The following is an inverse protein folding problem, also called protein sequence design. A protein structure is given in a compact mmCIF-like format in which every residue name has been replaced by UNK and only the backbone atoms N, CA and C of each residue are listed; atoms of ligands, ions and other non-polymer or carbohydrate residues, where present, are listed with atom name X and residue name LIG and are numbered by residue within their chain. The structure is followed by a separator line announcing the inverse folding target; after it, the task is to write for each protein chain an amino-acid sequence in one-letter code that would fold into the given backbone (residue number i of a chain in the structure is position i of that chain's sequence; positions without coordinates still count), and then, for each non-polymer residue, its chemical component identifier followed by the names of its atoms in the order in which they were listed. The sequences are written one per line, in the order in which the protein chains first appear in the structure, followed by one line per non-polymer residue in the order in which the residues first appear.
data_IF_986028279450
#
_entry.id   IF_986028279450
#
_cell.length_a   1.000
_cell.length_b   1.000
_cell.length_c   1.000
_cell.angle_alpha   90.00
_cell.angle_beta   90.00
_cell.angle_gamma   90.00
#
_symmetry.space_group_name_H-M   'P 1'
#
loop_
_entity.id
_entity.type
_entity.pdbx_description
1 polymer ?
#
# COMPACT_ATOMS: atom_id res chain seq x y z
N UNK A 1 -10.84 -21.46 11.07
CA UNK A 1 -11.04 -20.03 11.05
C UNK A 1 -11.03 -19.88 9.67
N UNK A 2 -12.22 -19.41 9.01
CA UNK A 2 -12.03 -19.26 7.24
C UNK A 2 -11.08 -17.96 7.13
N UNK A 3 -10.25 -18.36 6.11
CA UNK A 3 -9.55 -16.84 5.97
C UNK A 3 -10.35 -15.61 4.82
N UNK A 4 -9.97 -15.22 5.36
CA UNK A 4 -10.95 -13.52 4.71
C UNK A 4 -10.34 -13.56 3.63
N UNK A 5 -11.20 -13.23 2.45
CA UNK A 5 -10.55 -12.92 1.16
C UNK A 5 -10.70 -11.37 1.14
N UNK A 6 -9.83 -10.79 0.50
CA UNK A 6 -10.09 -9.46 0.36
C UNK A 6 -10.33 -9.41 -1.22
N UNK A 7 -10.97 -7.96 -1.46
CA UNK A 7 -11.67 -7.41 -2.46
C UNK A 7 -9.97 -7.22 -3.02
N UNK A 8 -9.53 -6.31 -3.05
CA UNK A 8 -8.24 -6.16 -3.84
C UNK A 8 -6.86 -5.79 -2.46
N UNK A 9 -6.00 -6.22 -2.70
CA UNK A 9 -4.18 -5.93 -1.94
C UNK A 9 -3.17 -5.32 -3.00
N UNK A 10 -2.67 -4.20 -2.18
CA UNK A 10 -1.83 -3.01 -2.29
C UNK A 10 -0.45 -3.59 -1.87
N UNK A 11 0.22 -4.80 -2.98
CA UNK A 11 1.77 -4.59 -2.39
C UNK A 11 2.80 -3.62 -2.43
N UNK A 12 3.30 -2.61 -1.35
CA UNK A 12 4.19 -1.42 -1.50
C UNK A 12 3.51 -0.04 -0.77
N UNK A 13 4.15 0.78 -0.35
CA UNK A 13 3.62 1.93 -0.03
C UNK A 13 4.64 2.87 -0.40
N UNK A 14 4.87 2.88 -1.38
CA UNK A 14 5.59 4.25 -2.50
C UNK A 14 4.22 5.28 -2.90
N UNK A 15 4.83 6.14 -3.63
CA UNK A 15 4.04 7.17 -3.86
C UNK A 15 3.08 6.18 -5.05
N UNK A 16 3.31 5.17 -5.76
CA UNK A 16 2.59 4.58 -6.65
C UNK A 16 1.25 3.53 -5.55
N UNK A 17 1.72 2.92 -4.70
CA UNK A 17 1.04 2.32 -3.50
C UNK A 17 -0.51 3.01 -2.81
N UNK A 18 0.06 3.80 -2.86
CA UNK A 18 -0.96 5.02 -1.73
C UNK A 18 -1.72 5.55 -2.72
N UNK A 19 -1.02 5.83 -4.02
CA UNK A 19 -2.02 6.60 -5.22
C UNK A 19 -3.36 5.22 -5.42
N UNK A 20 -3.15 4.07 -5.87
CA UNK A 20 -3.67 3.82 -5.93
C UNK A 20 -4.84 2.77 -4.88
N UNK A 21 -4.35 2.55 -3.70
CA UNK A 21 -4.80 2.66 -2.31
C UNK A 21 -6.00 3.93 -1.92
N UNK A 22 -5.55 4.59 -2.73
CA UNK A 22 -6.61 5.96 -2.61
C UNK A 22 -7.52 6.21 -3.71
N UNK A 23 -7.62 5.73 -4.36
CA UNK A 23 -8.22 5.56 -5.85
C UNK A 23 -9.53 4.12 -4.99
N UNK A 24 -8.92 2.81 -4.86
CA UNK A 24 -9.33 1.66 -4.41
C UNK A 24 -10.22 2.11 -3.31
N UNK A 25 -9.29 2.92 -2.70
CA UNK A 25 -10.66 2.89 -1.22
C UNK A 25 -12.11 4.16 -1.73
N UNK A 26 -12.06 4.77 -2.45
CA UNK A 26 -12.80 5.98 -2.86
C UNK A 26 -14.05 4.95 -3.83
N UNK A 27 -13.38 3.85 -4.69
CA UNK A 27 -14.38 3.13 -5.12
C UNK A 27 -15.26 2.10 -4.08
N UNK A 28 -14.57 2.41 -2.74
CA UNK A 28 -15.51 1.80 -1.69
C UNK A 28 -14.98 0.01 -1.79
N UNK A 29 -13.83 -0.37 -1.98
CA UNK A 29 -13.11 -2.07 -1.95
C UNK A 29 -12.63 -2.21 -1.14
N UNK A 30 -12.15 -1.41 0.17
CA UNK A 30 -11.47 -1.28 1.34
C UNK A 30 -10.11 -2.18 1.29
N UNK A 31 -9.15 -1.01 0.38
CA UNK A 31 -7.87 -2.00 -0.08
C UNK A 31 -7.27 -2.13 1.23
N UNK A 32 -6.78 -3.48 1.36
CA UNK A 32 -5.74 -3.80 2.50
C UNK A 32 -4.19 -3.69 1.85
N UNK A 33 -3.33 -2.61 2.59
CA UNK A 33 -2.01 -2.37 2.05
C UNK A 33 -0.99 -2.81 2.69
N UNK A 34 -0.11 -3.62 1.69
CA UNK A 34 1.13 -4.19 2.45
C UNK A 34 1.94 -3.60 2.43
N UNK A 35 2.33 -2.86 3.78
CA UNK A 35 3.63 -2.44 3.61
C UNK A 35 5.18 -2.29 3.07
N UNK A 36 5.49 -3.66 3.39
CA UNK A 36 6.56 -4.09 2.98
C UNK A 36 7.92 -3.88 3.98
N UNK A 37 9.14 -3.66 4.06
CA UNK A 37 10.21 -3.84 4.70
C UNK A 37 10.53 -1.84 5.05
N UNK A 38 10.12 -1.26 3.88
CA UNK A 38 10.13 -0.01 4.06
C UNK A 38 9.10 0.63 3.75
N UNK A 39 8.21 0.95 4.97
CA UNK A 39 6.92 1.66 4.60
C UNK A 39 7.43 3.42 4.06
N UNK A 40 6.52 3.66 2.98
CA UNK A 40 6.97 5.11 2.70
C UNK A 40 7.76 4.92 1.24
N UNK A 41 8.30 3.68 1.35
CA UNK A 41 9.23 3.26 0.08
C UNK A 41 10.54 4.47 0.13
N UNK A 42 11.06 4.73 -1.30
CA UNK A 42 12.88 5.23 -1.28
C UNK A 42 11.89 6.84 -0.84
N UNK A 43 11.03 7.24 -0.78
CA UNK A 43 10.70 8.95 -0.41
C UNK A 43 11.07 9.33 0.86
N UNK A 44 11.40 8.42 1.19
CA UNK A 44 11.59 8.29 3.16
C UNK A 44 13.14 8.59 3.44
N UNK A 45 13.75 8.45 2.29
CA UNK A 45 15.23 8.34 2.73
C UNK A 45 16.23 9.67 1.72
N UNK A 46 14.97 10.25 1.20
CA UNK A 46 15.28 11.97 0.69
C UNK A 46 14.90 12.73 1.71
N UNK A 47 15.87 13.97 1.50
CA UNK A 47 15.31 15.17 2.42
C UNK A 47 14.38 16.15 1.29
N UNK A 48 14.79 17.10 0.24
CA UNK A 48 14.14 17.50 -0.50
C UNK A 48 13.36 17.01 -1.22
N UNK A 49 12.19 17.32 -1.71
CA UNK A 49 11.45 16.79 -3.43
C UNK A 49 10.82 18.42 -3.72
N UNK A 50 11.21 18.83 -4.79
CA UNK A 50 11.52 20.11 -5.66
C UNK A 50 10.11 20.09 -6.62
N UNK A 51 10.33 18.94 -7.16
CA UNK A 51 9.78 18.13 -8.63
C UNK A 51 8.36 17.28 -8.06
N UNK A 52 7.47 17.79 -7.46
CA UNK A 52 6.02 16.94 -6.99
C UNK A 52 5.28 18.25 -7.27
N UNK A 53 4.48 18.13 -8.48
CA UNK A 53 3.04 18.91 -8.94
C UNK A 53 2.81 19.57 -7.16
N UNK A 54 1.84 21.09 -7.31
CA UNK A 54 1.37 21.13 -5.83
C UNK A 54 1.95 21.52 -4.73
N UNK A 55 3.51 21.31 -4.93
CA UNK A 55 4.08 21.98 -3.94
C UNK A 55 5.60 22.75 -4.54
N UNK A 56 4.71 24.26 -4.50
CA UNK A 56 6.09 25.04 -5.54
C UNK A 56 6.99 25.23 -4.69
N UNK A 57 7.01 25.03 -3.39
CA UNK A 57 8.36 25.87 -2.46
C UNK A 57 8.97 24.13 -2.20
N UNK A 58 8.71 23.54 -2.67
CA UNK A 58 9.02 21.90 -2.05
C UNK A 58 8.46 20.93 -1.01
N UNK A 59 8.71 19.97 -0.98
CA UNK A 59 8.20 19.01 0.39
C UNK A 59 9.48 18.18 0.98
N UNK A 60 9.42 17.70 2.13
CA UNK A 60 10.75 17.00 2.92
C UNK A 60 9.68 14.91 2.35
N UNK A 61 10.53 14.63 1.76
CA UNK A 61 9.98 13.05 1.62
C UNK A 61 9.33 12.59 2.43
N UNK A 62 9.77 12.41 3.64
CA UNK A 62 9.01 11.73 4.75
C UNK A 62 7.21 12.10 4.67
N UNK A 63 7.22 13.27 4.82
CA UNK A 63 6.01 14.55 4.81
C UNK A 63 5.53 14.19 3.90
N UNK A 64 5.54 14.12 2.72
CA UNK A 64 5.07 13.67 1.48
C UNK A 64 4.25 12.22 1.69
N UNK A 65 4.91 11.30 1.71
CA UNK A 65 4.36 9.85 2.44
C UNK A 65 3.67 9.77 3.64
N UNK A 66 4.01 10.64 4.39
CA UNK A 66 3.04 10.50 6.04
C UNK A 66 1.84 11.02 5.43
N UNK A 67 1.61 12.10 4.14
CA UNK A 67 0.29 12.66 4.10
C UNK A 67 0.01 11.94 2.97
N UNK A 68 0.58 11.24 2.31
CA UNK A 68 -0.58 10.17 1.42
C UNK A 68 -0.80 9.14 2.09
N UNK A 69 -0.26 8.15 2.87
CA UNK A 69 -0.95 7.46 3.51
C UNK A 69 -1.77 7.61 4.89
N UNK A 70 -1.76 9.04 5.07
CA UNK A 70 -3.34 9.92 5.24
C UNK A 70 -4.08 9.37 4.56
N UNK A 71 -4.46 10.22 3.26
CA UNK A 71 -4.71 10.24 2.19
C UNK A 71 -5.35 9.09 2.32
N UNK A 72 -5.13 7.82 1.94
CA UNK A 72 -5.30 6.51 2.03
C UNK A 72 -6.04 5.80 2.87
N UNK A 73 -5.52 5.98 4.39
CA UNK A 73 -6.47 5.80 5.49
C UNK A 73 -7.64 6.38 5.73
N UNK A 74 -7.46 8.07 4.92
CA UNK A 74 -9.10 8.53 5.15
C UNK A 74 -10.45 8.18 4.03
N UNK A 75 -10.29 7.47 3.24
CA UNK A 75 -10.34 6.92 1.92
C UNK A 75 -10.93 4.89 2.42
N UNK A 76 -10.17 4.58 3.48
CA UNK A 76 -10.45 3.21 4.28
C UNK A 76 -9.59 2.14 3.50
N UNK A 77 -8.12 2.61 3.09
CA UNK A 77 -7.16 1.67 3.57
C UNK A 77 -6.97 0.95 4.60
N UNK A 78 -6.81 0.10 4.91
CA UNK A 78 -6.38 -1.15 5.95
C UNK A 78 -4.54 -0.78 5.70
N UNK A 79 -4.22 -0.81 6.77
CA UNK A 79 -2.44 -1.24 6.54
C UNK A 79 -2.36 -2.42 7.20
N UNK A 80 -0.99 -3.50 6.79
CA UNK A 80 -0.49 -4.34 7.26
C UNK A 80 1.03 -4.41 7.18
N UNK A 81 1.56 -4.42 8.51
CA UNK A 81 2.97 -4.72 7.78
C UNK A 81 3.62 -6.39 7.79
N UNK A 82 4.38 -6.39 6.86
CA UNK A 82 4.97 -7.41 6.24
C UNK A 82 5.31 -7.49 5.20
N UNK A 83 6.32 -8.55 4.62
CA UNK A 83 6.74 -8.63 3.19
C UNK A 83 6.06 -9.46 2.52
N UNK A 84 5.74 -9.64 1.20
CA UNK A 84 5.07 -10.45 0.50
C UNK A 84 6.33 -11.30 -0.30
N UNK A 85 6.67 -12.95 0.20
CA UNK A 85 7.48 -13.78 -0.22
C UNK A 85 7.11 -14.54 -1.68
N UNK A 86 5.89 -15.18 -1.91
CA UNK A 86 5.76 -15.88 -2.91
C UNK A 86 4.13 -15.52 -3.11
N UNK A 87 3.85 -14.75 -4.17
CA UNK A 87 2.33 -14.66 -4.97
C UNK A 87 1.86 -15.68 -5.87
N UNK A 88 0.93 -16.65 -5.70
CA UNK A 88 0.31 -17.12 -6.56
C UNK A 88 -0.84 -17.17 -7.35
N UNK A 89 -0.68 -16.37 -8.61
CA UNK A 89 -1.89 -15.96 -9.46
C UNK A 89 -2.01 -16.81 -10.57
N UNK A 90 -2.00 -18.34 -10.46
CA UNK A 90 -2.30 -19.17 -11.16
C UNK A 90 -3.94 -19.32 -10.63
N UNK A 91 -4.38 -19.39 -9.84
CA UNK A 91 -6.01 -19.62 -9.72
C UNK A 91 -6.53 -18.72 -9.03
N UNK A 92 -7.82 -18.53 -8.96
CA UNK A 92 -9.22 -17.76 -8.53
C UNK A 92 -9.67 -18.30 -6.82
N UNK A 93 -9.87 -17.03 -5.83
CA UNK A 93 -8.77 -16.18 -5.45
C UNK A 93 -6.87 -16.21 -5.55
N UNK A 94 -6.26 -15.09 -5.72
CA UNK A 94 -4.81 -15.05 -5.78
C UNK A 94 -4.24 -15.66 -4.57
N UNK A 95 -3.54 -16.15 -4.01
CA UNK A 95 -3.24 -16.10 -2.57
C UNK A 95 -1.65 -15.68 -2.54
N UNK A 96 -1.18 -14.72 -1.26
CA UNK A 96 -0.18 -14.16 -1.47
C UNK A 96 0.55 -14.59 -0.02
N UNK A 97 2.15 -15.26 0.40
CA UNK A 97 2.40 -15.32 1.39
C UNK A 97 3.18 -14.83 2.19
N UNK A 98 3.15 -14.33 3.10
CA UNK A 98 3.46 -12.99 4.01
C UNK A 98 5.11 -13.99 4.51
N UNK A 99 6.32 -13.05 5.18
CA UNK A 99 7.31 -13.76 5.15
C UNK A 99 7.15 -14.36 6.84
N UNK A 100 6.17 -14.17 7.42
CA UNK A 100 6.09 -14.57 9.08
C UNK A 100 4.82 -15.27 8.32
N UNK A 101 4.74 -16.51 7.56
CA UNK A 101 3.87 -17.51 6.76
C UNK A 101 2.47 -17.49 7.16
N UNK A 102 2.20 -15.65 7.47
CA UNK A 102 0.50 -15.73 7.06
C UNK A 102 0.18 -15.59 5.50
N UNK A 103 -0.74 -16.34 5.44
CA UNK A 103 -1.16 -16.32 4.03
C UNK A 103 -2.69 -15.42 3.55
N UNK A 104 -2.85 -14.64 2.84
CA UNK A 104 -3.31 -13.46 1.90
C UNK A 104 -4.14 -14.35 0.92
N UNK A 105 -5.31 -14.37 1.21
CA UNK A 105 -6.52 -14.19 -0.35
C UNK A 105 -6.89 -13.12 -0.95
N UNK A 106 -6.86 -12.84 -2.06
CA UNK A 106 -7.62 -12.10 -3.12
C UNK A 106 -8.43 -11.99 -4.24
N UNK A 107 -9.14 -11.14 -4.59
CA UNK A 107 -10.09 -11.23 -5.82
C UNK A 107 -8.86 -10.38 -6.93
N UNK A 108 -8.26 -9.81 -6.15
CA UNK A 108 -7.49 -8.79 -7.60
C UNK A 108 -5.92 -8.33 -6.63
#
# INVERSE_FOLDING_TARGET
MANETHDIIVIGTGPAGYTAAIYLGRANLKPLVIEGFQPGGQLMITTDIENFPGFPQGIPGPELMMRMREQAAKFGSEFITGNVMEADLSRSPFSLTLEDGRELLTHA
#
